data_IF_999131079500
#
_entry.id   IF_999131079500
#
_cell.length_a   1.000
_cell.length_b   1.000
_cell.length_c   1.000
_cell.angle_alpha   90.00
_cell.angle_beta   90.00
_cell.angle_gamma   90.00
#
_symmetry.space_group_name_H-M   'P 1'
#
loop_
_entity.id
_entity.type
_entity.pdbx_description
1 polymer ?
#
# COMPACT_ATOMS: atom_id res chain seq x y z
N UNK A 1 -61.08 35.60 -5.85
CA UNK A 1 -59.48 35.35 -6.61
C UNK A 1 -58.68 34.62 -5.41
N UNK A 2 -58.53 33.46 -5.26
CA UNK A 2 -57.93 32.40 -4.06
C UNK A 2 -56.53 32.80 -4.10
N UNK A 3 -55.95 33.36 -3.07
CA UNK A 3 -54.39 33.66 -3.27
C UNK A 3 -54.00 32.02 -2.81
N UNK A 4 -53.19 31.37 -3.71
CA UNK A 4 -52.76 29.94 -3.50
C UNK A 4 -50.82 30.03 -2.63
N UNK A 5 -51.45 29.71 -1.51
CA UNK A 5 -50.10 29.60 -0.74
C UNK A 5 -49.23 27.93 -1.05
N UNK A 6 -48.13 28.34 -2.07
CA UNK A 6 -47.04 27.19 -2.49
C UNK A 6 -46.27 27.04 -0.90
N UNK A 7 -46.80 25.86 -0.29
CA UNK A 7 -45.80 25.34 1.18
C UNK A 7 -44.72 24.43 -0.09
N UNK A 8 -43.37 25.31 0.38
CA UNK A 8 -42.56 24.34 -0.29
C UNK A 8 -42.04 23.27 0.84
N UNK A 9 -42.26 22.13 0.67
CA UNK A 9 -42.00 20.80 1.53
C UNK A 9 -40.39 21.27 1.17
N UNK A 10 -39.63 21.53 2.00
CA UNK A 10 -37.97 21.20 2.01
C UNK A 10 -37.99 19.50 2.26
N UNK A 11 -37.24 18.77 1.60
CA UNK A 11 -37.10 17.74 1.40
C UNK A 11 -35.72 17.83 2.62
N UNK A 12 -35.70 17.49 4.15
CA UNK A 12 -34.29 17.56 4.95
C UNK A 12 -33.69 16.21 4.42
N UNK A 13 -33.32 16.00 3.22
CA UNK A 13 -32.06 15.20 2.47
C UNK A 13 -30.69 14.83 3.88
N UNK A 14 -30.58 13.33 4.20
CA UNK A 14 -30.16 12.75 5.37
C UNK A 14 -28.66 13.33 5.69
N UNK A 15 -28.58 14.01 6.71
CA UNK A 15 -27.49 14.28 7.24
C UNK A 15 -26.68 13.38 8.33
N UNK A 16 -27.47 12.35 8.32
CA UNK A 16 -27.42 11.54 9.40
C UNK A 16 -26.04 10.78 8.87
N UNK A 17 -25.94 10.16 7.81
CA UNK A 17 -25.13 8.65 7.30
C UNK A 17 -24.33 9.20 7.65
N UNK A 18 -23.28 10.23 6.64
CA UNK A 18 -22.26 10.58 6.94
C UNK A 18 -21.46 10.96 8.55
N UNK A 19 -21.84 11.73 9.32
CA UNK A 19 -21.70 12.11 10.84
C UNK A 19 -21.32 10.87 11.45
N UNK A 20 -21.84 9.93 11.25
CA UNK A 20 -21.54 8.75 12.23
C UNK A 20 -20.13 8.21 11.17
N UNK A 21 -19.91 7.80 10.00
CA UNK A 21 -19.39 7.20 9.50
C UNK A 21 -17.18 7.47 9.77
N UNK A 22 -17.38 9.43 10.11
CA UNK A 22 -16.27 10.00 10.23
C UNK A 22 -15.71 10.08 11.61
N UNK A 23 -16.76 10.01 12.58
CA UNK A 23 -16.59 10.37 14.28
C UNK A 23 -16.04 8.07 14.17
N UNK A 24 -16.67 7.52 13.92
CA UNK A 24 -16.33 6.37 13.94
C UNK A 24 -15.04 5.92 13.45
N UNK A 25 -14.23 6.43 12.22
CA UNK A 25 -13.39 6.19 12.11
C UNK A 25 -12.02 6.86 13.26
N UNK A 26 -12.11 8.31 13.48
CA UNK A 26 -11.41 8.51 14.51
C UNK A 26 -11.48 7.91 15.63
N UNK A 27 -12.15 7.14 16.23
CA UNK A 27 -12.87 6.84 17.79
C UNK A 27 -11.57 5.52 17.32
N UNK A 28 -11.89 4.87 16.05
CA UNK A 28 -11.06 3.57 15.85
C UNK A 28 -9.83 3.92 15.75
N UNK A 29 -9.42 4.71 15.19
CA UNK A 29 -7.84 5.31 15.18
C UNK A 29 -7.04 5.65 16.05
N UNK A 30 -8.17 6.32 17.06
CA UNK A 30 -7.15 6.74 18.64
C UNK A 30 -6.99 5.42 19.49
N UNK A 31 -8.37 4.27 19.41
CA UNK A 31 -7.44 2.88 20.27
C UNK A 31 -6.68 2.43 19.24
N UNK A 32 -6.17 2.60 18.25
CA UNK A 32 -5.08 1.61 17.60
C UNK A 32 -3.77 2.55 17.71
N UNK A 33 -3.85 3.82 18.27
CA UNK A 33 -2.69 4.58 19.06
C UNK A 33 -2.36 3.74 20.64
N UNK A 34 -3.14 3.33 20.71
CA UNK A 34 -2.90 2.60 22.35
C UNK A 34 -1.75 1.39 22.25
N UNK A 35 -0.73 1.26 22.64
CA UNK A 35 0.29 -0.05 22.57
C UNK A 35 -0.14 -0.97 22.78
N UNK A 36 -1.27 -1.66 23.85
CA UNK A 36 -1.23 -2.92 24.57
C UNK A 36 -2.28 -3.38 23.54
N UNK A 37 -3.76 -2.69 23.31
CA UNK A 37 -4.22 -2.75 21.95
C UNK A 37 -3.71 -3.73 20.41
N UNK A 38 -3.21 -2.12 20.12
CA UNK A 38 -1.88 -2.61 18.97
C UNK A 38 -1.73 -3.98 18.91
N UNK A 39 -0.77 -3.79 20.11
CA UNK A 39 0.05 -4.87 20.24
C UNK A 39 -0.91 -6.53 20.34
N UNK A 40 -1.71 -6.73 21.12
CA UNK A 40 -2.73 -7.29 21.16
C UNK A 40 -3.47 -8.20 19.74
N UNK A 41 -3.88 -6.62 18.86
CA UNK A 41 -4.66 -7.09 17.59
C UNK A 41 -3.46 -7.22 16.38
N UNK A 42 -1.92 -7.22 16.36
CA UNK A 42 -1.13 -7.91 15.79
C UNK A 42 -0.40 -9.11 16.09
N UNK A 43 -0.84 -9.13 17.31
CA UNK A 43 -1.08 -11.04 17.79
C UNK A 43 -1.59 -12.02 17.55
N UNK A 44 -2.94 -11.32 17.15
CA UNK A 44 -3.85 -12.42 17.05
C UNK A 44 -4.23 -12.18 14.80
N UNK A 45 -3.54 -11.33 14.66
CA UNK A 45 -3.58 -11.04 13.22
C UNK A 45 -2.23 -11.95 13.05
N UNK A 46 -1.66 -12.00 13.13
CA UNK A 46 -0.43 -12.91 13.12
C UNK A 46 -0.67 -14.38 13.23
N UNK A 47 -1.26 -14.71 14.28
CA UNK A 47 -2.16 -15.46 14.03
C UNK A 47 -3.25 -16.54 12.71
N UNK A 48 -3.70 -15.30 12.23
CA UNK A 48 -4.59 -15.46 11.31
C UNK A 48 -4.17 -15.66 9.77
N UNK A 49 -3.00 -17.05 9.76
CA UNK A 49 -1.88 -16.66 8.44
C UNK A 49 -2.33 -16.66 7.03
N UNK A 50 -4.26 -16.92 7.14
CA UNK A 50 -4.51 -17.05 5.85
C UNK A 50 -4.73 -15.80 5.13
N UNK A 51 -4.67 -14.90 6.29
CA UNK A 51 -5.17 -13.20 5.72
C UNK A 51 -3.88 -12.54 5.26
N UNK A 52 -2.35 -13.02 5.83
CA UNK A 52 -1.68 -12.33 4.92
C UNK A 52 -0.31 -13.36 4.54
N UNK A 53 -0.40 -14.99 4.31
CA UNK A 53 0.61 -15.50 3.43
C UNK A 53 0.19 -16.16 2.72
N UNK A 54 1.05 -15.85 2.12
CA UNK A 54 0.07 -15.77 0.38
C UNK A 54 0.37 -17.61 0.02
N UNK A 55 1.67 -18.29 0.42
CA UNK A 55 1.75 -19.91 0.60
C UNK A 55 0.76 -20.49 1.21
N UNK A 56 -0.36 -19.87 2.11
CA UNK A 56 -1.16 -20.37 2.68
C UNK A 56 -2.26 -21.21 1.66
N UNK A 57 -2.58 -22.31 1.99
CA UNK A 57 -3.71 -22.99 1.16
C UNK A 57 -5.03 -22.40 1.08
N UNK A 58 -5.55 -21.99 2.01
CA UNK A 58 -6.58 -21.01 1.99
C UNK A 58 -6.63 -19.46 1.91
N UNK A 59 -5.42 -18.53 1.34
CA UNK A 59 -5.67 -17.06 1.17
C UNK A 59 -5.89 -17.24 -0.22
N UNK A 60 -6.44 -17.76 -0.91
CA UNK A 60 -7.10 -17.43 -2.00
C UNK A 60 -9.00 -17.38 -1.97
N UNK A 61 -8.96 -18.55 -0.81
CA UNK A 61 -10.07 -19.15 -0.72
C UNK A 61 -11.11 -17.69 -0.22
N UNK A 62 -11.67 -16.62 -1.19
CA UNK A 62 -12.70 -15.58 -0.45
C UNK A 62 -13.75 -15.74 0.50
N UNK A 63 -14.38 -17.02 0.90
CA UNK A 63 -15.13 -17.72 2.10
C UNK A 63 -14.26 -17.76 3.08
N UNK A 64 -13.53 -18.58 3.52
CA UNK A 64 -12.66 -18.90 4.38
C UNK A 64 -11.64 -17.58 4.93
N UNK A 65 -11.06 -16.84 4.25
CA UNK A 65 -10.90 -15.14 4.25
C UNK A 65 -11.98 -14.51 5.31
N UNK A 66 -12.76 -14.17 4.46
CA UNK A 66 -13.91 -13.41 5.08
C UNK A 66 -14.06 -13.60 6.57
N UNK A 67 -14.45 -15.14 6.68
CA UNK A 67 -14.98 -15.47 7.92
C UNK A 67 -14.02 -15.46 9.13
N UNK A 68 -12.41 -15.13 8.44
CA UNK A 68 -11.41 -14.96 9.28
C UNK A 68 -11.47 -13.52 9.64
N UNK A 69 -11.45 -12.30 8.55
CA UNK A 69 -11.56 -11.19 9.06
C UNK A 69 -13.03 -10.78 10.39
N UNK A 70 -14.02 -11.45 10.11
CA UNK A 70 -15.09 -11.41 10.80
C UNK A 70 -14.88 -11.70 12.54
N UNK A 71 -14.18 -13.13 12.21
CA UNK A 71 -13.44 -13.60 14.04
C UNK A 71 -12.56 -12.23 14.40
N UNK A 72 -11.71 -11.92 13.64
CA UNK A 72 -10.39 -10.71 13.96
C UNK A 72 -11.20 -9.60 14.23
N UNK A 73 -12.42 -9.67 13.38
CA UNK A 73 -13.13 -8.22 13.78
C UNK A 73 -14.14 -8.35 15.32
N UNK A 74 -14.81 -9.56 15.41
CA UNK A 74 -15.19 -9.94 16.68
C UNK A 74 -14.48 -9.60 17.99
N UNK A 75 -13.18 -9.67 17.89
CA UNK A 75 -11.95 -9.22 18.64
C UNK A 75 -12.09 -7.55 19.15
N UNK A 76 -11.92 -7.13 17.85
CA UNK A 76 -12.20 -5.52 17.55
C UNK A 76 -12.98 -4.83 18.46
N UNK A 77 -14.49 -5.54 17.93
CA UNK A 77 -15.53 -5.23 18.41
C UNK A 77 -15.62 -5.11 20.07
N UNK A 78 -14.81 -5.99 20.83
CA UNK A 78 -14.75 -5.86 22.06
C UNK A 78 -14.27 -4.67 22.48
N UNK A 79 -13.79 -3.95 21.67
CA UNK A 79 -13.42 -2.26 22.26
C UNK A 79 -13.56 -1.23 21.59
N UNK A 80 -14.08 -1.79 20.26
CA UNK A 80 -15.09 -0.97 19.42
C UNK A 80 -16.05 -1.19 18.47
N UNK A 81 -17.21 -1.08 19.03
CA UNK A 81 -18.59 -1.60 18.68
C UNK A 81 -18.74 -1.49 17.70
N UNK A 82 -18.55 -0.43 17.06
CA UNK A 82 -18.87 0.63 15.68
C UNK A 82 -18.11 -0.09 14.86
N UNK A 83 -17.13 -1.24 14.79
CA UNK A 83 -15.98 -1.38 14.33
C UNK A 83 -17.11 -2.59 12.87
N UNK A 84 -15.95 -1.85 11.44
CA UNK A 84 -16.71 -2.61 10.31
C UNK A 84 -16.11 -3.97 9.87
N UNK A 85 -16.38 -4.25 9.26
CA UNK A 85 -15.20 -5.54 7.92
C UNK A 85 -14.00 -4.49 7.42
N UNK A 86 -15.02 -3.14 6.40
CA UNK A 86 -13.87 -2.37 5.52
C UNK A 86 -13.11 -1.56 6.24
N UNK A 87 -13.20 -1.15 7.75
CA UNK A 87 -11.92 0.08 8.34
C UNK A 87 -11.30 -1.71 8.98
N UNK A 88 -11.13 -2.34 9.14
CA UNK A 88 -10.36 -3.41 9.54
C UNK A 88 -9.91 -3.76 8.18
N UNK A 89 -10.30 -4.12 6.77
CA UNK A 89 -9.41 -4.11 6.30
C UNK A 89 -8.53 -3.67 5.81
N UNK A 90 -8.87 -2.06 5.62
CA UNK A 90 -7.97 -1.36 5.74
C UNK A 90 -6.98 -0.11 6.46
N UNK A 91 -7.25 -1.01 7.34
CA UNK A 91 -6.52 -0.99 8.99
C UNK A 91 -5.20 -1.69 8.54
N UNK A 92 -5.39 -3.06 8.31
CA UNK A 92 -4.72 -4.27 8.03
C UNK A 92 -3.81 -3.87 6.79
N UNK A 93 -4.33 -3.17 5.57
CA UNK A 93 -3.55 -2.70 4.45
C UNK A 93 -2.64 -1.70 4.72
N UNK A 94 -2.90 -0.21 5.76
CA UNK A 94 -2.12 0.72 6.25
C UNK A 94 -1.10 0.01 6.89
N UNK A 95 -1.28 -1.07 7.92
CA UNK A 95 -0.19 -2.01 8.33
C UNK A 95 1.32 -2.61 7.42
N UNK A 96 0.63 -3.21 6.61
CA UNK A 96 1.21 -3.67 6.11
C UNK A 96 2.04 -3.04 4.81
N UNK A 97 1.75 -1.95 4.47
CA UNK A 97 2.22 -0.94 3.99
C UNK A 97 3.31 0.57 4.52
N UNK A 98 2.96 0.67 5.87
CA UNK A 98 4.16 0.95 6.57
C UNK A 98 5.01 -0.02 6.63
N UNK A 99 5.17 -1.04 7.61
CA UNK A 99 5.91 -2.46 7.23
C UNK A 99 6.54 -2.39 5.99
N UNK A 100 6.47 -2.60 4.83
CA UNK A 100 6.83 -2.43 3.76
C UNK A 100 7.86 -1.15 3.53
N UNK A 101 7.46 -0.35 3.63
CA UNK A 101 7.94 1.26 3.19
C UNK A 101 9.37 1.29 4.33
N UNK A 102 9.05 0.83 5.71
CA UNK A 102 10.38 0.45 6.56
C UNK A 102 11.25 -0.18 6.05
N UNK A 103 10.56 -1.42 5.78
CA UNK A 103 11.62 -2.76 5.56
C UNK A 103 12.24 -2.33 4.44
N UNK A 104 11.72 -1.83 3.13
CA UNK A 104 12.68 -1.40 2.33
C UNK A 104 13.55 0.08 2.63
N UNK A 105 13.28 0.56 3.70
CA UNK A 105 14.40 1.65 3.79
C UNK A 105 16.16 0.47 4.31
N UNK A 106 15.29 -0.32 5.17
CA UNK A 106 16.58 -1.06 5.98
C UNK A 106 17.56 -1.67 4.88
N UNK A 107 16.47 -2.34 3.68
CA UNK A 107 17.14 -3.04 2.96
C UNK A 107 17.98 -2.40 1.81
N UNK A 108 17.67 -0.94 1.56
CA UNK A 108 18.23 -0.06 0.87
C UNK A 108 19.47 0.51 1.52
N UNK A 109 19.46 0.75 3.23
CA UNK A 109 20.58 0.86 3.87
C UNK A 109 21.62 -0.14 3.38
N UNK A 110 21.25 -1.46 3.93
CA UNK A 110 22.04 -2.87 3.71
C UNK A 110 22.78 -2.43 2.22
N UNK A 111 22.16 -2.33 1.26
CA UNK A 111 22.80 -2.35 -0.26
C UNK A 111 23.49 -1.16 -0.27
N UNK A 112 23.41 -0.06 0.09
CA UNK A 112 24.32 0.96 -0.30
C UNK A 112 25.63 0.72 0.33
N UNK A 113 25.84 -0.67 0.91
CA UNK A 113 27.26 -0.61 1.75
C UNK A 113 27.81 0.31 2.95
N UNK A 114 26.46 0.63 3.62
CA UNK A 114 26.29 0.96 5.05
C UNK A 114 27.38 0.37 5.49
N UNK A 115 28.20 0.83 6.68
CA UNK A 115 28.65 0.22 7.93
C UNK A 115 28.02 -0.12 8.74
N UNK A 116 27.63 -1.49 9.80
CA UNK A 116 26.91 -1.76 10.87
C UNK A 116 26.26 -0.43 11.25
N UNK A 117 27.52 0.77 11.88
CA UNK A 117 26.66 1.77 12.55
C UNK A 117 26.03 2.80 11.73
N UNK A 118 25.82 2.76 10.44
CA UNK A 118 25.10 3.44 9.65
C UNK A 118 23.63 2.69 8.71
N UNK A 119 23.63 1.25 9.36
CA UNK A 119 22.02 0.62 9.13
C UNK A 119 20.89 1.36 9.46
N UNK A 120 19.95 1.83 8.74
CA UNK A 120 18.79 2.36 9.28
C UNK A 120 18.00 1.76 10.00
N UNK A 121 17.49 2.49 10.98
CA UNK A 121 16.75 1.83 12.20
C UNK A 121 15.42 2.22 12.38
N UNK A 122 14.20 1.02 11.98
CA UNK A 122 13.18 1.53 12.12
C UNK A 122 12.79 2.48 13.09
N UNK A 123 11.59 2.86 12.98
CA UNK A 123 10.98 4.65 13.79
C UNK A 123 9.84 3.41 14.48
N UNK A 124 9.15 2.81 13.98
CA UNK A 124 7.32 2.23 14.77
C UNK A 124 7.87 1.21 15.60
N UNK A 125 8.10 1.44 17.01
CA UNK A 125 8.05 0.80 17.81
C UNK A 125 7.87 -0.88 17.89
N UNK A 126 6.69 -1.16 17.01
CA UNK A 126 5.80 -2.29 16.86
C UNK A 126 6.50 -3.08 15.17
N UNK A 127 7.64 -2.77 15.25
CA UNK A 127 8.09 -2.88 13.96
C UNK A 127 8.67 -4.78 13.48
N UNK A 128 9.13 -4.88 14.54
CA UNK A 128 9.83 -6.08 15.02
C UNK A 128 8.45 -7.22 15.65
N UNK A 129 7.50 -6.74 15.73
CA UNK A 129 5.89 -7.37 15.71
C UNK A 129 5.78 -7.79 14.73
N UNK A 130 5.91 -6.99 13.26
CA UNK A 130 5.21 -7.15 11.79
C UNK A 130 5.89 -8.28 11.54
N UNK A 131 7.81 -8.18 11.96
CA UNK A 131 8.31 -9.20 11.05
C UNK A 131 8.39 -10.22 10.28
N UNK A 132 6.74 -11.06 10.94
CA UNK A 132 6.39 -12.04 10.23
C UNK A 132 5.93 -11.77 8.67
N UNK A 133 5.26 -10.93 8.20
CA UNK A 133 5.18 -10.57 6.97
C UNK A 133 6.56 -10.31 5.88
N UNK A 134 8.16 -10.42 6.50
CA UNK A 134 9.34 -11.09 5.53
C UNK A 134 8.93 -11.66 5.13
N UNK A 135 8.55 -12.87 4.85
CA UNK A 135 8.52 -14.09 4.05
C UNK A 135 7.67 -13.72 2.62
N UNK A 136 6.98 -13.04 3.17
CA UNK A 136 5.80 -12.04 1.85
C UNK A 136 6.56 -10.95 0.80
N UNK A 137 7.60 -10.47 1.18
CA UNK A 137 8.17 -9.04 0.86
C UNK A 137 9.10 -9.40 -0.04
N UNK A 138 10.49 -10.55 0.28
CA UNK A 138 11.40 -11.11 -0.58
C UNK A 138 10.93 -12.05 -1.77
N UNK A 139 10.42 -12.19 -1.72
CA UNK A 139 9.64 -13.21 -3.17
C UNK A 139 9.29 -12.40 -4.40
N UNK A 140 9.39 -10.64 -4.59
CA UNK A 140 9.70 -10.25 -5.71
C UNK A 140 10.96 -9.21 -6.08
N UNK A 141 12.04 -10.50 -6.10
CA UNK A 141 13.34 -9.85 -6.60
C UNK A 141 12.99 -10.19 -8.06
N UNK A 142 13.06 -9.60 -9.05
CA UNK A 142 12.75 -9.34 -10.57
C UNK A 142 14.16 -10.35 -11.20
N UNK A 143 14.21 -11.55 -11.62
CA UNK A 143 14.91 -12.06 -12.39
C UNK A 143 15.48 -10.90 -13.51
N UNK A 144 16.38 -10.34 -13.35
CA UNK A 144 17.32 -9.55 -14.54
C UNK A 144 17.29 -9.96 -15.80
N UNK A 145 16.40 -9.74 -16.83
CA UNK A 145 16.08 -10.74 -18.06
C UNK A 145 17.97 -9.60 -18.89
N UNK A 146 19.20 -10.03 -18.34
CA UNK A 146 20.33 -9.36 -19.15
C UNK A 146 20.59 -10.42 -19.87
N UNK A 147 20.55 -10.55 -21.94
CA UNK A 147 21.10 -11.68 -22.33
C UNK A 147 22.44 -11.38 -22.11
N UNK A 148 23.48 -12.51 -21.77
CA UNK A 148 24.76 -12.76 -21.19
C UNK A 148 24.86 -13.90 -22.43
N UNK A 149 25.73 -13.30 -23.47
CA UNK A 149 26.50 -13.78 -24.21
C UNK A 149 27.64 -12.74 -25.07
N UNK A 150 28.62 -13.04 -24.21
CA UNK A 150 30.11 -12.94 -24.57
C UNK A 150 30.31 -13.49 -26.17
N UNK A 151 31.44 -11.97 -26.44
CA UNK A 151 32.74 -11.75 -27.12
C UNK A 151 33.11 -12.76 -28.26
N UNK A 152 33.28 -12.54 -29.69
CA UNK A 152 34.36 -12.92 -29.86
C UNK A 152 34.58 -11.75 -31.29
N UNK A 153 35.27 -11.12 -31.08
CA UNK A 153 36.51 -10.11 -31.77
C UNK A 153 36.42 -10.67 -33.35
N UNK A 154 36.77 -9.86 -34.38
CA UNK A 154 37.34 -9.33 -35.27
C UNK A 154 37.24 -8.27 -36.16
N UNK A 155 38.02 -7.26 -35.94
CA UNK A 155 39.09 -6.68 -37.34
C UNK A 155 38.14 -5.44 -37.94
N UNK A 156 38.37 -4.31 -37.48
CA UNK A 156 38.67 -3.00 -38.05
C UNK A 156 38.18 -3.47 -40.05
N UNK A 157 37.30 -2.34 -41.10
CA UNK A 157 38.28 -1.80 -41.49
C UNK A 157 37.08 -0.69 -42.41
N UNK A 158 37.22 0.68 -41.83
CA UNK A 158 36.09 1.90 -42.83
C UNK A 158 36.76 2.29 -44.37
N UNK A 159 35.87 2.23 -44.82
CA UNK A 159 36.63 3.49 -45.45
C UNK A 159 35.08 4.69 -46.28
N UNK A 160 35.54 5.88 -45.83
CA UNK A 160 34.80 7.00 -46.45
C UNK A 160 34.37 6.64 -48.19
N UNK A 161 33.01 6.95 -48.49
CA UNK A 161 33.10 8.89 -48.73
C UNK A 161 31.44 9.06 -48.86
N UNK A 162 31.17 9.89 -49.91
CA UNK A 162 30.26 11.41 -49.12
C UNK A 162 28.92 10.92 -50.38
N UNK A 163 27.75 12.01 -49.85
CA UNK A 163 27.29 12.90 -50.64
C UNK A 163 25.26 12.82 -50.77
N UNK A 164 25.14 13.58 -50.76
CA UNK A 164 23.29 14.04 -51.27
C UNK A 164 21.99 13.52 -50.10
N UNK A 165 21.44 14.78 -49.78
CA UNK A 165 20.32 15.58 -49.95
C UNK A 165 19.19 14.02 -50.09
N UNK A 166 17.83 14.02 -49.70
CA UNK A 166 17.08 14.98 -48.71
C UNK A 166 15.68 13.95 -48.54
N UNK A 167 14.56 14.57 -47.76
CA UNK A 167 13.18 14.36 -47.41
C UNK A 167 12.91 13.31 -46.43
N UNK A 168 12.21 13.57 -45.55
CA UNK A 168 10.85 12.77 -45.16
C UNK A 168 11.11 11.77 -43.93
N UNK A 169 10.61 12.57 -42.68
CA UNK A 169 9.00 12.01 -42.14
C UNK A 169 9.26 11.45 -41.07
N UNK A 170 9.16 11.70 -40.01
CA UNK A 170 7.97 11.37 -38.93
C UNK A 170 8.55 10.64 -37.50
N UNK A 171 8.59 10.33 -36.52
CA UNK A 171 9.02 9.46 -35.27
C UNK A 171 9.34 10.51 -34.21
N UNK A 172 7.77 10.17 -33.80
CA UNK A 172 7.25 10.87 -31.98
C UNK A 172 8.70 10.34 -30.93
N UNK A 173 9.15 11.31 -30.47
CA UNK A 173 10.00 11.51 -29.05
C UNK A 173 9.12 11.59 -28.50
N UNK A 174 8.35 10.36 -27.79
CA UNK A 174 7.94 10.62 -26.17
C UNK A 174 8.41 9.44 -25.24
N UNK A 175 9.75 9.62 -24.39
CA UNK A 175 9.83 9.21 -23.29
C UNK A 175 8.92 9.05 -22.20
N UNK A 176 8.37 7.78 -22.69
CA UNK A 176 7.66 8.01 -21.63
C UNK A 176 7.59 6.93 -19.60
N UNK A 177 8.18 8.29 -19.31
CA UNK A 177 8.18 7.94 -17.94
C UNK A 177 7.25 7.88 -17.43
N UNK A 178 7.04 6.90 -16.65
CA UNK A 178 5.88 6.39 -15.98
C UNK A 178 5.45 7.26 -14.32
N UNK A 179 4.85 8.38 -14.95
CA UNK A 179 4.17 9.11 -13.81
C UNK A 179 4.34 8.28 -12.18
N UNK A 180 5.00 9.27 -11.69
CA UNK A 180 5.02 9.70 -9.79
C UNK A 180 3.94 10.04 -9.46
N UNK A 181 3.21 10.50 -10.07
CA UNK A 181 1.90 11.53 -10.05
C UNK A 181 1.09 10.39 -9.33
N UNK A 182 0.60 9.15 -9.80
CA UNK A 182 -0.57 8.29 -9.02
C UNK A 182 -0.19 7.72 -7.66
N UNK A 183 1.53 7.81 -6.88
CA UNK A 183 1.55 7.14 -5.54
C UNK A 183 1.22 8.51 -4.47
N UNK A 184 1.51 9.67 -5.07
CA UNK A 184 1.72 10.98 -4.20
C UNK A 184 -0.13 11.54 -3.95
N UNK A 185 -1.17 10.56 -4.66
CA UNK A 185 -2.46 11.33 -4.15
C UNK A 185 -2.86 10.16 -3.58
N UNK A 186 -2.50 9.12 -3.47
CA UNK A 186 -2.48 7.72 -1.50
C UNK A 186 -1.71 9.01 -0.75
N UNK A 187 -0.40 9.14 -1.28
CA UNK A 187 0.12 9.71 0.00
C UNK A 187 -0.43 10.80 0.71
N UNK A 188 -0.87 11.95 0.24
CA UNK A 188 -1.45 13.09 0.36
C UNK A 188 -2.60 12.67 1.86
N UNK A 189 -3.71 11.59 1.47
CA UNK A 189 -4.60 11.33 2.17
C UNK A 189 -4.10 10.69 3.51
N UNK A 190 -2.77 9.94 3.78
CA UNK A 190 -2.45 9.05 4.18
C UNK A 190 -1.62 10.27 5.56
N UNK A 191 -0.88 11.38 4.77
CA UNK A 191 -0.21 12.22 5.85
C UNK A 191 -1.50 13.21 6.63
N UNK A 192 -2.47 13.27 6.34
CA UNK A 192 -3.58 14.01 6.67
C UNK A 192 -3.85 13.29 7.78
N UNK A 193 -3.82 11.81 7.63
CA UNK A 193 -4.57 10.54 8.85
C UNK A 193 -3.61 10.50 10.00
N UNK A 194 -2.31 11.09 10.03
CA UNK A 194 -1.46 10.66 10.99
C UNK A 194 -0.54 12.18 11.62
N UNK A 195 -1.08 12.85 11.46
CA UNK A 195 -1.05 14.31 11.87
C UNK A 195 -1.73 14.78 12.39
#
# INVERSE_FOLDING_TARGET
MQRMRHTYVLCVEDRGTEVASVRNEENMNAKFKDPDFLIAFIDKYREMRNLWEVKHPQYYIKPVRKSTLERLLTFVQTFIPEATVEILEKKIEILRNMYRREHNKIQNSLRSGASADDVYVPRPWYYDKLRFLDDQTEARASLSTLPSTLSSTLSCTLPSTPAEADEDQAGSSILEEPDVTIWSQVNSFYTYLMS
#
